data_IF_765735294560
#
_entry.id   IF_765735294560
#
_cell.length_a   1.000
_cell.length_b   1.000
_cell.length_c   1.000
_cell.angle_alpha   90.00
_cell.angle_beta   90.00
_cell.angle_gamma   90.00
#
_symmetry.space_group_name_H-M   'P 1'
#
loop_
_entity.id
_entity.type
_entity.pdbx_description
1 polymer ?
#
# COMPACT_ATOMS: atom_id res chain seq x y z
N UNK A 1 -15.12 6.75 -4.96
CA UNK A 1 -14.33 6.26 -4.07
C UNK A 1 -12.98 6.71 -4.16
N UNK A 2 -12.13 5.87 -4.05
CA UNK A 2 -10.56 6.47 -3.74
C UNK A 2 -9.45 5.50 -3.23
N UNK A 3 -8.71 4.68 -4.12
CA UNK A 3 -7.93 4.20 -3.83
C UNK A 3 -5.91 4.87 -3.86
N UNK A 4 -5.73 4.77 -2.71
CA UNK A 4 -4.26 5.06 -2.52
C UNK A 4 -3.18 4.31 -2.84
N UNK A 5 -2.53 3.95 -4.07
CA UNK A 5 -1.61 2.82 -4.93
C UNK A 5 -0.53 3.69 -4.31
N UNK A 6 0.74 2.74 -3.40
CA UNK A 6 1.72 3.38 -3.55
C UNK A 6 2.59 2.37 -4.95
N UNK A 7 3.30 2.65 -5.53
CA UNK A 7 4.23 2.00 -6.75
C UNK A 7 4.85 0.75 -6.25
N UNK A 8 4.59 -0.64 -6.69
CA UNK A 8 5.38 -1.97 -6.59
C UNK A 8 5.66 -1.70 -8.08
N UNK A 9 6.78 -1.77 -8.77
CA UNK A 9 7.00 -2.09 -9.95
C UNK A 9 7.07 -3.99 -9.83
N UNK A 10 7.43 -4.85 -9.26
CA UNK A 10 7.69 -6.02 -9.14
C UNK A 10 6.00 -7.04 -9.19
N UNK A 11 4.92 -6.12 -8.87
CA UNK A 11 3.71 -6.75 -8.27
C UNK A 11 3.18 -6.50 -9.62
N UNK A 12 3.11 -4.61 -9.98
CA UNK A 12 2.09 -4.01 -10.51
C UNK A 12 2.32 -4.16 -12.08
N UNK A 13 4.06 -4.48 -12.61
CA UNK A 13 4.29 -4.91 -14.25
C UNK A 13 4.48 -6.43 -13.99
N UNK A 14 5.56 -6.75 -12.92
CA UNK A 14 6.10 -8.29 -13.24
C UNK A 14 5.31 -9.25 -12.91
N UNK A 15 4.02 -9.28 -12.24
CA UNK A 15 3.24 -9.88 -11.40
C UNK A 15 3.45 -10.89 -10.62
N UNK A 16 4.45 -10.38 -9.60
CA UNK A 16 5.01 -10.86 -8.63
C UNK A 16 3.94 -11.60 -7.78
N UNK A 17 4.43 -12.52 -6.83
CA UNK A 17 3.83 -13.79 -6.26
C UNK A 17 4.06 -13.30 -4.70
N UNK A 18 5.26 -12.60 -4.27
CA UNK A 18 5.61 -12.47 -3.19
C UNK A 18 4.99 -10.89 -2.65
N UNK A 19 4.27 -10.70 -3.36
CA UNK A 19 3.21 -9.66 -2.68
C UNK A 19 2.21 -9.04 -3.24
N UNK A 20 1.00 -8.85 -2.65
CA UNK A 20 -0.26 -8.48 -2.70
C UNK A 20 -0.60 -7.34 -3.37
N UNK A 21 0.68 -6.42 -4.39
CA UNK A 21 0.11 -5.23 -4.89
C UNK A 21 -0.65 -5.28 -5.69
N UNK A 22 -0.08 -5.87 -6.97
CA UNK A 22 -0.64 -6.48 -8.03
C UNK A 22 -2.11 -6.42 -8.35
N UNK A 23 -2.53 -7.79 -7.49
CA UNK A 23 -3.47 -7.83 -7.00
C UNK A 23 -4.74 -6.94 -6.37
N UNK A 24 -3.81 -6.23 -5.87
CA UNK A 24 -4.77 -5.00 -5.00
C UNK A 24 -5.06 -3.90 -5.98
N UNK A 25 -4.15 -3.63 -6.78
CA UNK A 25 -3.91 -2.37 -7.86
C UNK A 25 -5.51 -2.83 -8.93
N UNK A 26 -5.09 -4.03 -9.55
CA UNK A 26 -6.32 -4.84 -10.21
C UNK A 26 -7.87 -4.67 -9.85
N UNK A 27 -8.11 -5.12 -8.55
CA UNK A 27 -9.25 -5.73 -7.94
C UNK A 27 -9.44 -3.80 -7.44
N UNK A 28 -8.75 -3.23 -7.00
CA UNK A 28 -9.32 -1.72 -6.85
C UNK A 28 -9.94 -1.19 -8.34
N UNK A 29 -9.05 -1.49 -9.32
CA UNK A 29 -9.52 -0.61 -10.65
C UNK A 29 -10.92 -1.28 -10.69
N UNK A 30 -11.06 -2.36 -10.51
CA UNK A 30 -12.45 -3.35 -11.38
C UNK A 30 -13.64 -2.90 -9.89
N UNK A 31 -13.14 -2.53 -8.82
CA UNK A 31 -14.12 -2.09 -7.97
C UNK A 31 -14.62 -0.64 -8.25
N UNK A 32 -13.96 0.34 -8.93
CA UNK A 32 -13.76 1.95 -9.14
C UNK A 32 -14.75 1.50 -10.58
N UNK A 33 -14.26 0.72 -11.12
CA UNK A 33 -15.07 0.55 -13.12
C UNK A 33 -16.90 0.32 -12.62
N UNK A 34 -16.84 -0.85 -11.55
CA UNK A 34 -18.47 -1.17 -11.60
C UNK A 34 -18.68 0.19 -10.61
N UNK A 35 -18.85 1.49 -10.07
CA UNK A 35 -19.11 2.23 -9.27
C UNK A 35 -18.84 3.57 -10.50
N UNK A 36 -17.63 3.50 -11.35
CA UNK A 36 -18.26 4.67 -12.14
C UNK A 36 -17.99 6.02 -11.69
N UNK A 37 -17.19 5.83 -10.82
CA UNK A 37 -16.69 7.04 -10.28
C UNK A 37 -15.78 6.82 -8.83
N UNK A 38 -14.74 7.38 -9.12
CA UNK A 38 -13.25 7.55 -8.24
C UNK A 38 -12.29 7.53 -8.61
N UNK A 39 -10.93 7.50 -7.49
CA UNK A 39 -10.03 7.78 -8.08
C UNK A 39 -9.18 7.12 -7.32
N UNK A 40 -7.73 6.37 -8.90
CA UNK A 40 -6.73 5.34 -8.35
C UNK A 40 -5.82 6.60 -8.51
N UNK A 41 -5.02 6.81 -7.24
CA UNK A 41 -3.86 7.81 -6.80
C UNK A 41 -3.09 7.04 -6.85
N UNK A 42 -1.87 6.47 -8.32
CA UNK A 42 -0.46 6.01 -8.11
C UNK A 42 0.49 6.91 -7.62
N UNK A 43 1.05 7.08 -6.10
CA UNK A 43 2.09 7.69 -6.06
C UNK A 43 3.52 6.68 -5.91
N UNK A 44 4.42 7.16 -6.96
CA UNK A 44 5.77 6.73 -6.98
C UNK A 44 6.52 6.58 -5.92
N UNK A 45 6.44 5.99 -5.07
CA UNK A 45 7.05 5.68 -3.77
C UNK A 45 7.40 4.19 -3.52
N UNK A 46 8.11 3.88 -4.53
CA UNK A 46 8.43 2.17 -4.55
C UNK A 46 9.33 1.87 -3.40
N UNK A 47 9.04 0.74 -2.59
CA UNK A 47 9.81 -0.13 -1.43
C UNK A 47 9.65 0.69 -0.59
N UNK A 48 8.21 1.50 -0.46
CA UNK A 48 7.49 2.27 0.56
C UNK A 48 8.84 3.50 1.18
N UNK A 49 9.26 3.61 0.14
CA UNK A 49 10.12 5.10 -0.16
C UNK A 49 11.92 5.59 -0.26
N UNK A 50 12.11 3.57 0.20
CA UNK A 50 13.30 3.61 -0.35
C UNK A 50 13.99 3.34 -1.71
N UNK A 51 13.16 3.16 -2.38
CA UNK A 51 12.81 3.01 -4.44
C UNK A 51 13.41 1.20 -4.18
N UNK A 52 13.78 1.18 -5.93
CA UNK A 52 13.75 -0.30 -5.99
C UNK A 52 14.72 -0.82 -5.93
N UNK A 53 15.84 -0.53 -5.86
CA UNK A 53 17.03 -1.54 -5.66
C UNK A 53 17.49 -1.97 -4.19
N UNK A 54 16.60 -0.70 -3.14
CA UNK A 54 16.85 -1.35 -1.76
C UNK A 54 15.64 -2.03 -1.51
N UNK A 55 14.47 -1.92 -2.28
CA UNK A 55 13.65 -2.89 -2.14
C UNK A 55 14.18 -4.80 -2.45
N UNK A 56 14.98 -4.35 -3.97
CA UNK A 56 15.25 -5.89 -4.43
C UNK A 56 16.43 -6.21 -3.36
N UNK A 57 17.70 -5.54 -2.74
CA UNK A 57 18.64 -5.90 -1.75
C UNK A 57 17.60 -6.14 -0.07
N UNK A 58 16.59 -5.54 0.41
CA UNK A 58 15.80 -5.99 0.66
C UNK A 58 14.96 -7.64 0.94
N UNK A 59 14.49 -8.20 -0.15
CA UNK A 59 14.13 -9.06 -0.98
C UNK A 59 15.15 -10.42 -0.36
N UNK A 60 16.51 -9.72 -1.10
CA UNK A 60 18.02 -10.75 -0.95
C UNK A 60 18.18 -11.38 0.35
N UNK A 61 18.05 -9.81 0.95
CA UNK A 61 17.76 -10.82 3.31
C UNK A 61 16.39 -11.23 3.39
N UNK A 62 15.14 -11.26 2.82
CA UNK A 62 14.73 -11.74 3.32
C UNK A 62 14.41 -13.48 2.76
N UNK A 63 14.92 -13.68 1.51
CA UNK A 63 15.42 -14.91 1.28
C UNK A 63 16.41 -15.76 2.24
N UNK A 64 17.32 -14.72 2.98
CA UNK A 64 17.97 -15.84 3.94
C UNK A 64 17.02 -15.36 5.09
N UNK A 65 15.83 -15.06 5.23
CA UNK A 65 15.20 -15.58 6.54
C UNK A 65 15.09 -14.43 7.44
N UNK A 66 15.25 -12.84 7.16
CA UNK A 66 14.69 -11.44 7.46
C UNK A 66 12.98 -11.75 6.64
N UNK A 67 12.27 -10.65 8.02
CA UNK A 67 11.35 -10.41 7.43
C UNK A 67 11.49 -8.76 6.39
N UNK A 68 10.45 -8.04 6.55
CA UNK A 68 10.48 -6.86 5.39
C UNK A 68 10.87 -6.05 6.36
N UNK A 69 10.70 -5.83 7.80
CA UNK A 69 11.10 -4.67 8.63
C UNK A 69 12.86 -4.91 9.21
N UNK A 70 12.78 -6.29 9.33
CA UNK A 70 14.10 -6.62 10.05
C UNK A 70 15.28 -6.14 8.37
N UNK A 71 14.63 -6.76 7.34
CA UNK A 71 15.19 -6.36 6.47
C UNK A 71 15.61 -4.86 5.67
N UNK A 72 14.38 -3.25 6.06
CA UNK A 72 14.79 -2.86 6.15
C UNK A 72 16.20 -2.19 7.02
N UNK A 73 15.36 -2.36 8.43
CA UNK A 73 16.61 -2.02 9.43
C UNK A 73 18.10 -2.32 8.97
N UNK A 74 18.38 -3.54 8.63
CA UNK A 74 19.31 -3.71 8.21
C UNK A 74 20.30 -3.11 7.13
N UNK A 75 19.26 -2.84 6.54
CA UNK A 75 19.69 -1.84 5.21
C UNK A 75 19.92 0.02 5.82
N UNK A 76 19.46 0.48 7.31
CA UNK A 76 19.55 1.61 7.34
C UNK A 76 18.32 2.05 7.26
N UNK A 77 16.90 1.49 6.98
CA UNK A 77 16.18 2.32 6.85
C UNK A 77 14.85 2.46 7.68
N UNK A 78 14.07 3.27 8.25
CA UNK A 78 12.57 2.94 8.62
C UNK A 78 11.93 1.69 8.44
N UNK A 79 10.96 1.80 8.95
CA UNK A 79 10.08 0.42 8.39
C UNK A 79 9.07 1.20 7.46
N UNK A 80 8.70 2.20 6.91
CA UNK A 80 7.85 2.99 6.35
C UNK A 80 8.76 4.50 5.73
N UNK A 81 8.99 5.09 4.59
CA UNK A 81 9.27 6.20 4.54
C UNK A 81 8.60 7.34 3.67
N UNK A 82 7.02 6.76 3.50
CA UNK A 82 6.10 7.19 2.69
C UNK A 82 5.76 9.03 3.01
N UNK A 83 5.74 9.33 2.26
CA UNK A 83 5.27 10.43 2.30
C UNK A 83 3.51 10.75 1.75
N UNK A 84 2.23 10.47 2.40
CA UNK A 84 0.95 10.41 2.24
C UNK A 84 0.01 12.04 2.35
N UNK A 85 1.03 13.15 2.58
CA UNK A 85 0.50 14.54 2.21
C UNK A 85 0.68 14.87 0.93
N UNK A 86 1.83 14.28 0.02
CA UNK A 86 1.58 14.28 -1.31
C UNK A 86 0.59 14.22 -1.61
N UNK A 87 -0.54 13.00 -1.54
CA UNK A 87 -1.49 11.97 -1.73
C UNK A 87 -2.82 12.98 -1.48
N UNK A 88 -2.88 13.37 -0.42
CA UNK A 88 -3.90 14.15 0.20
C UNK A 88 -3.81 15.71 -0.50
N UNK A 89 -2.83 15.95 -1.04
CA UNK A 89 -2.55 17.34 -1.83
C UNK A 89 -3.53 16.96 -2.88
N UNK A 90 -2.82 16.21 -3.78
CA UNK A 90 -3.23 15.62 -4.77
C UNK A 90 -5.31 15.57 -5.19
N UNK A 91 -5.53 15.31 -4.20
CA UNK A 91 -7.10 14.34 -3.69
C UNK A 91 -7.74 16.00 -3.75
N UNK A 92 -7.09 17.08 -2.83
CA UNK A 92 -7.53 18.02 -2.10
C UNK A 92 -8.00 19.12 -3.53
N UNK A 93 -6.87 19.09 -4.50
CA UNK A 93 -6.63 19.57 -5.98
C UNK A 93 -7.61 19.08 -6.84
N UNK A 94 -8.09 17.95 -6.96
CA UNK A 94 -9.07 17.64 -7.76
C UNK A 94 -10.52 17.77 -6.92
N UNK A 95 -10.44 18.21 -5.69
CA UNK A 95 -11.69 18.51 -5.45
C UNK A 95 -12.58 17.67 -4.17
N UNK A 96 -12.18 16.50 -3.88
CA UNK A 96 -12.42 15.83 -3.24
C UNK A 96 -12.78 16.55 -1.99
N UNK A 97 -13.53 15.87 -1.13
CA UNK A 97 -13.80 16.48 0.25
C UNK A 97 -14.14 15.20 0.58
N UNK A 98 -15.36 14.77 0.96
CA UNK A 98 -15.53 13.00 1.38
C UNK A 98 -15.26 12.16 0.32
N UNK A 99 -14.52 11.28 1.16
CA UNK A 99 -13.85 9.88 0.99
C UNK A 99 -14.58 8.95 1.22
N UNK A 100 -14.71 7.69 0.62
CA UNK A 100 -14.47 6.39 0.72
C UNK A 100 -13.03 5.83 0.11
N UNK A 101 -12.95 5.52 1.43
CA UNK A 101 -10.99 4.77 0.93
C UNK A 101 -10.90 3.37 0.75
N UNK A 102 -10.67 2.60 -0.26
CA UNK A 102 -9.66 1.78 -0.45
C UNK A 102 -8.48 1.09 0.54
N UNK A 103 -8.68 0.73 1.71
CA UNK A 103 -7.11 0.35 2.65
C UNK A 103 -6.97 -0.27 3.69
N UNK A 104 -6.30 -1.30 4.07
CA UNK A 104 -6.16 -1.99 5.55
C UNK A 104 -5.26 -1.67 5.68
N UNK A 105 -4.17 -0.17 5.36
CA UNK A 105 -3.93 0.43 6.07
C UNK A 105 -4.14 1.41 7.10
N UNK A 106 -4.25 1.51 8.15
CA UNK A 106 -4.75 2.66 8.83
C UNK A 106 -4.26 4.13 8.98
N UNK A 107 -2.78 4.01 9.00
CA UNK A 107 -1.61 4.97 8.73
C UNK A 107 -1.26 6.19 7.95
N UNK A 108 -2.35 5.18 6.81
CA UNK A 108 -2.82 5.80 5.44
C UNK A 108 -3.90 7.43 5.93
N UNK A 109 -4.46 7.11 7.00
CA UNK A 109 -5.63 7.83 7.36
C UNK A 109 -5.32 9.62 8.08
N UNK A 110 -3.79 9.37 8.80
CA UNK A 110 -3.79 10.34 9.31
C UNK A 110 -3.21 11.78 8.61
N UNK A 111 -2.75 11.43 7.51
CA UNK A 111 -1.92 12.53 6.25
C UNK A 111 -3.59 13.43 6.15
N UNK A 112 -4.69 12.84 5.90
CA UNK A 112 -5.75 13.73 4.97
C UNK A 112 -6.58 14.72 5.76
N UNK A 113 -6.68 14.66 7.04
CA UNK A 113 -7.69 15.90 8.15
C UNK A 113 -7.24 17.08 7.81
N UNK A 114 -5.79 17.41 7.28
CA UNK A 114 -5.20 18.26 7.41
C UNK A 114 -5.39 19.29 6.17
N UNK A 115 -5.69 18.44 4.56
CA UNK A 115 -6.29 18.81 3.47
C UNK A 115 -7.44 19.02 3.04
N UNK A 116 -8.86 19.20 4.44
CA UNK A 116 -10.25 19.49 4.33
C UNK A 116 -10.92 18.24 3.20
N UNK A 117 -9.53 17.19 3.37
CA UNK A 117 -10.30 15.55 3.11
C UNK A 117 -11.04 15.00 3.85
N UNK A 118 -12.35 14.28 4.39
CA UNK A 118 -13.33 13.81 5.14
C UNK A 118 -13.19 12.26 4.59
N UNK A 119 -12.42 11.52 5.89
CA UNK A 119 -12.98 10.29 5.26
C UNK A 119 -14.73 9.82 5.98
N UNK A 120 -15.21 9.38 5.12
CA UNK A 120 -16.52 8.94 5.51
C UNK A 120 -16.85 7.24 5.64
N UNK A 121 -16.13 6.78 5.12
CA UNK A 121 -16.16 5.35 4.99
C UNK A 121 -14.67 4.30 4.30
N UNK A 122 -14.26 4.11 5.41
CA UNK A 122 -12.95 2.74 4.82
C UNK A 122 -13.58 1.51 4.25
N UNK A 123 -13.14 1.34 2.86
CA UNK A 123 -13.31 -0.39 2.36
C UNK A 123 -12.03 -0.93 2.54
N UNK A 124 -12.01 -2.22 3.47
CA UNK A 124 -11.78 -3.36 3.46
C UNK A 124 -11.34 -3.38 1.98
N UNK A 125 -9.68 -3.99 1.32
CA UNK A 125 -8.91 -4.41 0.39
C UNK A 125 -8.30 -5.47 0.41
N UNK A 126 -8.48 -6.37 0.62
CA UNK A 126 -7.76 -7.92 1.17
C UNK A 126 -7.99 -8.70 -0.03
N UNK A 127 -6.27 -9.03 -0.47
CA UNK A 127 -6.84 -10.01 -1.41
C UNK A 127 -6.47 -11.32 -0.77
N UNK A 128 -6.61 -12.67 -1.26
CA UNK A 128 -6.30 -14.10 -0.45
C UNK A 128 -4.78 -13.95 -0.73
N UNK A 129 -4.16 -14.59 0.70
CA UNK A 129 -2.87 -15.09 0.43
C UNK A 129 -2.66 -15.91 -0.45
N UNK A 130 -1.34 -16.15 -1.25
CA UNK A 130 -0.63 -17.29 -1.58
C UNK A 130 0.43 -17.94 -0.77
N UNK A 131 1.17 -18.99 -1.42
CA UNK A 131 2.29 -19.33 -0.28
C UNK A 131 3.48 -18.48 -0.28
N UNK A 132 3.71 -17.81 -1.29
CA UNK A 132 4.78 -17.01 -1.45
C UNK A 132 4.84 -15.20 -0.17
N UNK A 133 3.18 -14.83 -0.64
CA UNK A 133 2.83 -13.74 -0.11
C UNK A 133 2.62 -13.89 1.59
N UNK A 134 2.25 -15.05 2.02
CA UNK A 134 1.97 -15.25 3.41
C UNK A 134 2.68 -14.43 4.30
N UNK A 135 3.93 -14.81 4.25
CA UNK A 135 4.91 -13.94 5.56
C UNK A 135 5.01 -12.74 5.20
N UNK A 136 4.80 -11.96 4.29
CA UNK A 136 5.03 -10.79 4.43
C UNK A 136 3.26 -10.10 4.39
N UNK A 137 2.30 -10.70 4.22
CA UNK A 137 1.09 -10.23 4.58
C UNK A 137 0.95 -10.26 5.93
N UNK A 138 1.38 -11.58 6.71
CA UNK A 138 1.43 -11.44 8.20
C UNK A 138 2.59 -10.86 8.65
N UNK A 139 3.51 -9.99 8.13
CA UNK A 139 4.63 -9.33 8.83
C UNK A 139 3.62 -7.74 8.26
N UNK A 140 3.13 -7.31 7.85
CA UNK A 140 2.11 -5.95 7.55
C UNK A 140 0.76 -6.04 8.93
N UNK A 141 0.63 -7.51 9.09
CA UNK A 141 -0.56 -7.54 9.98
C UNK A 141 0.07 -7.22 11.53
N UNK A 142 0.82 -8.12 11.59
CA UNK A 142 1.50 -8.47 13.04
C UNK A 142 2.33 -7.08 13.41
N UNK A 143 3.63 -6.74 12.70
CA UNK A 143 4.68 -5.79 12.92
C UNK A 143 4.08 -4.24 12.42
N UNK A 144 3.17 -4.27 11.53
CA UNK A 144 2.48 -2.75 10.73
C UNK A 144 1.24 -2.18 10.62
N UNK A 145 0.49 -3.23 11.86
CA UNK A 145 -0.73 -2.55 12.49
C UNK A 145 -1.68 -2.66 11.02
N UNK A 146 -1.33 -3.37 9.54
CA UNK A 146 -2.70 -3.74 8.75
C UNK A 146 -3.50 -4.28 9.12
N UNK A 147 -4.74 -3.71 9.41
CA UNK A 147 -5.93 -4.46 9.41
C UNK A 147 -6.35 -5.77 8.34
N UNK A 148 -5.97 -6.72 8.61
CA UNK A 148 -5.99 -7.67 7.65
C UNK A 148 -6.59 -9.13 8.80
N UNK A 149 -8.07 -9.84 7.89
CA UNK A 149 -8.53 -10.73 8.06
C UNK A 149 -8.26 -12.43 7.86
N UNK A 150 -7.42 -11.99 6.42
CA UNK A 150 -6.92 -13.30 5.94
C UNK A 150 -5.81 -14.11 6.05
N UNK A 151 -5.18 -13.45 6.98
CA UNK A 151 -3.97 -13.73 7.49
C UNK A 151 -3.54 -13.78 8.65
#
# INVERSE_FOLDING_TARGET
>A
MVRGHCQCLTGDIFGSLRCDCGDQLRMAMEVIAKERKGVILYLRQEGRGIGLINKLKAYELQDKGKDTVEANRCLGFKADHRDYGIGAQILSDLGLHDIRVMTNNPAKFVALKGYGLRIVERVPLEVSPNKASERYLRTKKVKMGHLLTSV
#
